data_IF_812154474834
#
_entry.id   IF_812154474834
#
_cell.length_a   1.000
_cell.length_b   1.000
_cell.length_c   1.000
_cell.angle_alpha   90.00
_cell.angle_beta   90.00
_cell.angle_gamma   90.00
#
_symmetry.space_group_name_H-M   'P 1'
#
loop_
_entity.id
_entity.type
_entity.pdbx_description
1 polymer ?
#
# COMPACT_ATOMS: atom_id res chain seq x y z
N UNK A 1 43.69 -3.76 -34.67
CA UNK A 1 42.83 -2.92 -33.75
C UNK A 1 41.27 -3.82 -34.81
N UNK A 2 40.79 -4.23 -34.00
CA UNK A 2 39.09 -4.41 -34.19
C UNK A 2 38.49 -2.86 -34.65
N UNK A 3 37.65 -2.62 -35.48
CA UNK A 3 36.56 -1.77 -35.63
C UNK A 3 35.21 -2.24 -35.15
N UNK A 4 35.29 -1.84 -33.41
CA UNK A 4 33.99 -2.28 -33.23
C UNK A 4 32.80 -1.07 -33.87
N UNK A 5 31.54 -1.40 -34.48
CA UNK A 5 30.81 -0.45 -35.11
C UNK A 5 30.00 0.59 -34.11
N UNK A 6 29.69 1.44 -34.75
CA UNK A 6 28.89 2.75 -33.64
C UNK A 6 27.81 1.70 -33.10
N UNK A 7 27.25 0.92 -33.98
CA UNK A 7 25.94 0.19 -33.25
C UNK A 7 26.07 -0.52 -31.95
N UNK A 8 27.53 -1.66 -32.40
CA UNK A 8 27.96 -2.71 -31.15
C UNK A 8 27.78 -1.29 -29.82
N UNK A 9 28.85 -0.03 -30.10
CA UNK A 9 29.03 0.75 -29.07
C UNK A 9 27.65 1.26 -28.55
N UNK A 10 26.89 1.39 -29.05
CA UNK A 10 25.37 1.93 -28.50
C UNK A 10 24.52 0.51 -28.01
N UNK A 11 24.56 -0.69 -28.05
CA UNK A 11 24.13 -1.45 -27.74
C UNK A 11 25.21 -1.82 -26.59
N UNK A 12 26.57 -1.77 -26.05
CA UNK A 12 27.26 -1.84 -25.49
C UNK A 12 26.93 -1.37 -24.35
N UNK A 13 26.92 0.44 -24.63
CA UNK A 13 26.12 1.34 -23.36
C UNK A 13 25.30 1.27 -22.71
N UNK A 14 24.26 0.26 -23.57
CA UNK A 14 22.59 0.06 -23.27
C UNK A 14 22.58 -1.01 -21.84
N UNK A 15 23.61 -2.00 -22.44
CA UNK A 15 23.72 -3.37 -22.19
C UNK A 15 24.48 -2.98 -20.69
N UNK A 16 25.43 -1.94 -20.39
CA UNK A 16 25.97 -1.38 -18.96
C UNK A 16 25.09 -0.18 -18.09
N UNK A 17 23.65 -0.48 -18.23
CA UNK A 17 22.93 0.74 -17.48
C UNK A 17 22.47 -0.45 -16.61
N UNK A 18 21.82 0.02 -15.69
CA UNK A 18 20.96 -0.39 -14.45
C UNK A 18 19.95 -0.73 -15.15
N UNK A 19 18.96 -1.98 -14.58
CA UNK A 19 18.01 -2.44 -15.19
C UNK A 19 16.81 -1.45 -14.70
N UNK A 20 16.48 -0.37 -14.00
CA UNK A 20 16.10 0.43 -13.50
C UNK A 20 16.05 1.65 -14.38
N UNK A 21 17.19 1.96 -15.06
CA UNK A 21 17.50 2.90 -16.26
C UNK A 21 16.97 2.57 -17.37
N UNK A 22 15.95 1.37 -17.83
CA UNK A 22 15.28 0.94 -18.50
C UNK A 22 13.75 2.00 -18.74
N UNK A 23 13.18 2.60 -17.88
CA UNK A 23 12.13 3.40 -17.67
C UNK A 23 12.62 4.68 -18.26
N UNK A 24 14.01 5.11 -18.27
CA UNK A 24 14.15 6.72 -18.68
C UNK A 24 14.37 6.73 -20.03
N UNK A 25 15.24 5.20 -20.26
CA UNK A 25 15.66 5.02 -21.64
C UNK A 25 14.42 4.83 -22.43
N UNK A 26 13.20 4.55 -22.22
CA UNK A 26 11.63 4.35 -23.14
C UNK A 26 11.76 5.63 -23.13
N UNK A 27 11.58 6.54 -22.54
CA UNK A 27 11.29 8.23 -22.63
C UNK A 27 11.99 8.35 -24.01
N UNK A 28 13.34 8.36 -23.29
CA UNK A 28 13.99 8.86 -24.68
C UNK A 28 14.22 8.81 -25.71
N UNK A 29 13.87 7.07 -26.32
CA UNK A 29 13.57 6.54 -27.52
C UNK A 29 12.14 6.62 -28.12
N UNK A 30 11.33 6.75 -27.06
CA UNK A 30 9.67 7.11 -27.50
C UNK A 30 9.79 8.75 -27.81
N UNK A 31 10.43 9.49 -27.36
CA UNK A 31 10.44 11.13 -27.66
C UNK A 31 11.08 11.28 -29.29
N UNK A 32 12.18 10.62 -29.11
CA UNK A 32 12.86 10.67 -30.73
C UNK A 32 12.36 10.26 -31.53
N UNK A 33 11.48 8.99 -31.23
CA UNK A 33 10.77 8.69 -32.42
C UNK A 33 9.69 9.71 -33.07
N UNK A 34 8.97 10.11 -31.67
CA UNK A 34 7.54 11.19 -32.02
C UNK A 34 8.34 12.22 -32.65
N UNK A 35 8.98 12.94 -32.13
CA UNK A 35 9.80 14.01 -32.98
C UNK A 35 10.05 13.93 -34.20
N UNK A 36 10.28 12.63 -34.03
CA UNK A 36 10.94 12.45 -36.15
C UNK A 36 9.49 12.43 -36.80
N UNK A 37 8.57 11.63 -36.44
CA UNK A 37 7.25 11.25 -36.94
C UNK A 37 6.64 12.09 -37.10
N UNK A 38 6.43 12.82 -36.47
CA UNK A 38 5.77 14.23 -36.33
C UNK A 38 6.33 15.88 -36.76
N UNK A 39 7.41 15.81 -36.89
CA UNK A 39 8.54 16.89 -37.29
C UNK A 39 8.22 17.86 -36.46
N UNK A 40 8.22 17.47 -35.00
CA UNK A 40 7.96 18.29 -33.97
C UNK A 40 9.24 18.42 -33.20
N UNK A 41 9.41 19.79 -32.12
CA UNK A 41 10.00 19.24 -31.07
C UNK A 41 9.60 19.16 -29.98
N UNK A 42 9.62 18.50 -29.19
CA UNK A 42 8.96 18.21 -27.72
C UNK A 42 9.47 18.68 -26.29
N UNK A 43 9.47 19.97 -26.16
CA UNK A 43 10.06 20.89 -25.21
C UNK A 43 9.31 20.69 -24.23
N UNK A 44 8.23 20.08 -23.45
CA UNK A 44 7.86 19.72 -22.15
C UNK A 44 7.75 18.12 -22.53
N UNK A 45 8.99 17.87 -20.90
CA UNK A 45 8.73 16.34 -20.92
C UNK A 45 7.74 15.86 -20.18
N UNK A 46 6.64 16.07 -20.30
CA UNK A 46 5.21 15.49 -19.83
C UNK A 46 4.01 15.34 -21.10
N UNK A 47 4.73 16.03 -22.45
CA UNK A 47 3.86 15.60 -23.55
C UNK A 47 2.78 14.48 -23.11
N UNK A 48 1.77 15.09 -23.39
CA UNK A 48 0.32 13.37 -23.49
C UNK A 48 0.78 12.54 -24.31
N UNK A 49 1.31 12.71 -25.38
CA UNK A 49 1.28 11.56 -26.58
C UNK A 49 2.73 10.70 -26.25
N UNK A 50 3.25 11.39 -25.86
CA UNK A 50 4.61 11.16 -25.34
C UNK A 50 4.71 10.33 -23.90
N UNK A 51 3.65 10.56 -23.03
CA UNK A 51 3.49 9.64 -21.85
C UNK A 51 2.57 8.48 -22.12
N UNK A 52 1.51 9.09 -23.01
CA UNK A 52 0.63 7.50 -23.66
C UNK A 52 1.30 6.62 -23.87
N UNK A 53 2.41 6.19 -24.78
CA UNK A 53 3.31 6.08 -25.63
C UNK A 53 4.09 5.13 -24.36
N UNK A 54 4.71 5.68 -23.93
CA UNK A 54 5.54 5.66 -22.05
C UNK A 54 4.72 4.50 -21.37
N UNK A 55 3.57 4.72 -21.11
CA UNK A 55 2.53 4.29 -20.19
C UNK A 55 2.06 3.20 -20.86
N UNK A 56 1.27 2.84 -22.17
CA UNK A 56 1.53 1.70 -22.81
C UNK A 56 2.63 0.59 -22.95
N UNK A 57 3.82 0.64 -22.99
CA UNK A 57 4.52 0.08 -22.92
C UNK A 57 5.08 -0.22 -21.78
N UNK A 58 4.80 0.45 -20.78
CA UNK A 58 5.32 -0.19 -18.87
C UNK A 58 4.24 -1.02 -18.83
N UNK A 59 3.09 -0.80 -19.06
CA UNK A 59 2.04 -1.31 -19.18
C UNK A 59 2.04 -3.31 -19.55
N UNK A 60 2.79 -2.70 -20.32
CA UNK A 60 2.84 -4.10 -21.94
C UNK A 60 3.68 -5.61 -20.89
N UNK A 61 4.45 -5.13 -20.43
CA UNK A 61 6.10 -5.29 -19.70
C UNK A 61 5.85 -6.31 -18.97
N UNK A 62 6.12 -7.48 -18.45
CA UNK A 62 6.14 -8.02 -17.26
C UNK A 62 6.99 -7.73 -16.12
N UNK A 63 8.28 -7.63 -16.47
CA UNK A 63 9.43 -6.85 -15.60
C UNK A 63 10.35 -5.83 -16.63
N UNK A 64 11.39 -5.46 -15.67
CA UNK A 64 12.06 -4.69 -16.54
C UNK A 64 13.38 -4.76 -17.29
N UNK A 65 13.57 -6.14 -16.94
CA UNK A 65 14.25 -7.26 -17.81
C UNK A 65 13.93 -7.28 -19.25
N UNK A 66 12.39 -7.55 -19.39
CA UNK A 66 11.82 -7.78 -20.52
C UNK A 66 11.88 -6.22 -21.22
N UNK A 67 11.83 -5.10 -20.47
CA UNK A 67 12.05 -3.53 -21.84
C UNK A 67 13.23 -3.43 -22.10
N UNK A 68 14.30 -4.00 -20.70
CA UNK A 68 15.72 -3.79 -21.23
C UNK A 68 16.38 -4.64 -23.02
N UNK A 69 15.57 -6.06 -22.73
CA UNK A 69 15.41 -6.85 -24.04
C UNK A 69 15.24 -6.27 -25.25
N UNK A 70 13.61 -5.76 -25.11
CA UNK A 70 13.12 -5.09 -25.97
C UNK A 70 13.76 -3.67 -27.12
N UNK A 71 14.09 -2.96 -25.87
CA UNK A 71 15.11 -1.57 -26.43
C UNK A 71 16.04 -1.53 -26.78
N UNK A 72 16.50 -3.32 -26.29
CA UNK A 72 18.03 -3.42 -27.16
C UNK A 72 17.95 -3.94 -28.39
N UNK A 73 16.58 -4.71 -28.69
CA UNK A 73 16.41 -5.27 -30.12
C UNK A 73 15.74 -3.91 -30.83
N UNK A 74 14.94 -2.69 -30.00
CA UNK A 74 14.57 -1.68 -31.41
C UNK A 74 15.80 -0.71 -31.57
N UNK A 75 17.15 -0.40 -31.25
CA UNK A 75 18.15 -0.40 -31.43
C UNK A 75 19.19 -1.09 -32.48
N UNK A 76 18.96 -2.08 -32.22
CA UNK A 76 19.59 -3.09 -33.14
C UNK A 76 19.60 -2.85 -34.66
N UNK A 77 20.73 -3.01 -35.26
CA UNK A 77 20.79 -2.73 -36.80
C UNK A 77 20.79 -1.61 -37.30
N UNK A 78 20.61 -0.12 -36.31
CA UNK A 78 20.37 1.28 -36.74
C UNK A 78 21.75 1.46 -37.59
N UNK A 79 21.74 2.74 -38.58
CA UNK A 79 23.23 3.33 -39.10
C UNK A 79 23.97 3.96 -38.04
N UNK A 80 25.37 3.64 -38.72
CA UNK A 80 26.22 4.30 -37.79
C UNK A 80 25.72 6.12 -37.12
N UNK A 81 25.37 6.81 -38.42
CA UNK A 81 24.84 8.12 -37.84
C UNK A 81 23.58 8.16 -36.49
N UNK A 82 22.84 6.97 -37.24
CA UNK A 82 21.58 7.21 -36.07
C UNK A 82 22.01 6.43 -34.34
N UNK A 83 22.93 6.07 -34.55
CA UNK A 83 23.60 5.36 -33.22
C UNK A 83 24.51 6.69 -32.39
N UNK A 84 25.23 6.90 -33.00
CA UNK A 84 25.58 7.86 -32.90
C UNK A 84 25.23 9.04 -31.65
N UNK A 85 23.62 9.73 -32.55
CA UNK A 85 22.57 10.27 -32.18
C UNK A 85 22.41 10.08 -31.10
N UNK A 86 21.51 8.97 -31.35
CA UNK A 86 21.16 7.70 -29.70
C UNK A 86 22.25 7.83 -29.05
N UNK A 87 23.32 7.78 -29.12
CA UNK A 87 24.26 7.86 -27.90
C UNK A 87 24.54 9.10 -27.49
N UNK A 88 24.30 9.93 -28.09
CA UNK A 88 24.73 11.86 -27.40
C UNK A 88 23.11 11.75 -27.12
N UNK A 89 22.14 11.39 -27.19
CA UNK A 89 20.80 11.94 -26.47
C UNK A 89 20.69 11.46 -25.05
N UNK A 90 20.99 9.28 -25.10
CA UNK A 90 20.90 8.67 -23.73
C UNK A 90 22.30 9.22 -22.78
N UNK A 91 23.70 10.09 -23.33
CA UNK A 91 24.69 10.26 -22.37
C UNK A 91 23.63 11.54 -21.96
N UNK A 92 23.25 12.99 -22.82
CA UNK A 92 22.96 13.94 -22.28
C UNK A 92 21.94 13.86 -21.40
N UNK A 93 20.85 12.88 -21.68
CA UNK A 93 19.70 12.44 -20.87
C UNK A 93 20.61 11.78 -19.05
N UNK A 94 21.23 10.98 -19.40
CA UNK A 94 21.66 10.69 -18.02
C UNK A 94 22.70 11.49 -17.41
N UNK A 95 23.15 12.52 -17.75
CA UNK A 95 24.01 13.62 -16.93
C UNK A 95 23.07 14.62 -16.46
N UNK A 96 21.32 14.53 -17.13
CA UNK A 96 20.63 15.36 -16.36
C UNK A 96 20.19 14.56 -15.23
N UNK A 97 20.59 13.25 -14.82
CA UNK A 97 19.64 12.54 -13.99
C UNK A 97 20.20 12.44 -12.62
N UNK A 98 20.26 13.95 -11.82
CA UNK A 98 21.36 13.82 -10.41
C UNK A 98 20.82 12.42 -9.48
N UNK A 99 19.35 11.97 -9.65
CA UNK A 99 18.57 10.99 -9.07
C UNK A 99 19.32 9.87 -9.16
N UNK A 100 19.80 9.21 -10.30
CA UNK A 100 19.97 7.84 -10.56
C UNK A 100 21.04 7.66 -10.02
N UNK A 101 22.10 8.33 -9.28
CA UNK A 101 23.21 7.84 -8.45
C UNK A 101 22.88 7.36 -7.57
N UNK A 102 21.43 7.21 -6.42
CA UNK A 102 20.40 7.31 -5.56
C UNK A 102 20.26 5.72 -5.43
N UNK A 103 20.45 4.65 -4.65
CA UNK A 103 19.51 3.51 -3.90
C UNK A 103 18.65 3.64 -3.92
N UNK A 104 17.86 3.03 -4.62
CA UNK A 104 16.05 2.86 -4.56
C UNK A 104 15.75 1.37 -3.74
N UNK A 105 16.83 0.58 -4.33
CA UNK A 105 16.70 -0.59 -3.53
C UNK A 105 15.20 -0.87 -2.51
N UNK A 106 15.52 0.51 -1.65
CA UNK A 106 14.26 0.55 0.03
C UNK A 106 13.25 0.76 -0.87
N UNK A 107 12.46 1.48 -2.10
CA UNK A 107 11.51 1.63 -2.73
C UNK A 107 10.74 0.54 -2.91
N UNK A 108 11.92 -0.73 -3.27
CA UNK A 108 11.52 -1.66 -4.34
C UNK A 108 11.25 -2.96 -3.31
N UNK A 109 11.79 -2.94 -1.06
CA UNK A 109 11.78 -3.88 -1.36
C UNK A 109 10.24 -3.28 0.09
N UNK A 110 10.51 -2.15 0.43
CA UNK A 110 9.70 -1.43 1.41
C UNK A 110 8.31 -0.83 0.83
N UNK A 111 7.22 -1.96 0.94
CA UNK A 111 6.13 -1.66 0.08
C UNK A 111 4.92 0.04 0.92
N UNK A 112 5.55 -0.03 1.95
CA UNK A 112 4.75 1.17 3.00
C UNK A 112 5.19 2.11 2.45
N UNK A 113 6.90 2.28 2.61
CA UNK A 113 7.54 3.35 1.96
C UNK A 113 7.39 3.83 0.76
N UNK A 114 7.66 2.26 -0.11
CA UNK A 114 6.79 3.19 -1.38
C UNK A 114 5.23 3.24 -1.67
N UNK A 115 4.31 3.08 -0.95
CA UNK A 115 2.67 3.46 -1.24
C UNK A 115 3.27 5.15 -0.39
N UNK A 116 3.54 5.36 0.69
CA UNK A 116 3.79 6.34 1.46
C UNK A 116 4.68 8.14 0.36
N UNK A 117 5.66 7.08 -0.56
CA UNK A 117 5.98 8.04 -1.50
C UNK A 117 5.29 8.58 -2.59
N UNK A 118 4.71 7.39 -3.22
CA UNK A 118 3.57 7.63 -4.29
C UNK A 118 2.56 8.91 -4.52
N UNK A 119 2.20 8.66 -2.51
CA UNK A 119 0.86 9.65 -1.61
C UNK A 119 1.57 10.76 -1.94
N UNK A 120 3.19 10.99 -0.97
CA UNK A 120 3.24 12.44 -1.02
C UNK A 120 4.02 13.14 -2.51
N UNK A 121 4.09 12.29 -3.37
CA UNK A 121 4.77 13.66 -4.58
C UNK A 121 3.05 13.58 -5.14
N UNK A 122 1.96 12.45 -5.31
CA UNK A 122 0.65 12.75 -5.33
C UNK A 122 -0.60 14.14 -4.87
N UNK A 123 0.27 14.09 -3.43
CA UNK A 123 -0.51 15.75 -2.52
C UNK A 123 0.55 16.92 -2.95
N UNK A 124 1.49 16.79 -2.92
CA UNK A 124 2.32 17.60 -3.75
C UNK A 124 2.19 18.25 -4.77
N UNK A 125 2.29 17.16 -5.80
CA UNK A 125 1.75 17.77 -7.38
C UNK A 125 0.93 16.19 -7.95
N UNK A 126 -0.73 17.17 -7.99
CA UNK A 126 -1.05 16.50 -8.29
C UNK A 126 -1.56 15.70 -10.17
N UNK A 127 -1.03 16.81 -10.36
CA UNK A 127 -0.60 17.01 -12.13
C UNK A 127 -0.23 15.26 -12.43
N UNK A 128 0.99 15.46 -11.68
CA UNK A 128 2.44 14.16 -11.86
C UNK A 128 1.23 12.81 -11.61
N UNK A 129 0.71 13.26 -11.01
CA UNK A 129 -0.07 11.62 -10.14
C UNK A 129 -1.33 11.24 -11.09
N UNK A 130 -2.09 12.41 -11.79
CA UNK A 130 -3.00 12.22 -12.31
C UNK A 130 -2.24 11.54 -13.98
N UNK A 131 -0.93 11.92 -14.50
CA UNK A 131 -0.88 11.87 -15.73
C UNK A 131 0.14 10.49 -15.44
N UNK A 132 0.45 9.90 -14.55
CA UNK A 132 0.87 8.64 -14.34
C UNK A 132 0.21 7.26 -13.71
N UNK A 133 -0.91 7.58 -13.03
CA UNK A 133 -1.45 7.02 -12.06
C UNK A 133 -1.99 5.38 -12.80
N UNK A 134 -1.88 5.84 -14.41
CA UNK A 134 -2.06 4.56 -15.23
C UNK A 134 -0.98 3.25 -14.99
N UNK A 135 0.01 3.66 -14.98
CA UNK A 135 1.30 2.99 -15.07
C UNK A 135 1.11 1.49 -13.59
N UNK A 136 0.45 0.57 -13.53
CA UNK A 136 0.15 -0.16 -13.23
C UNK A 136 1.15 -0.79 -11.95
N UNK A 137 2.65 -1.07 -12.43
CA UNK A 137 3.37 -1.58 -11.22
C UNK A 137 3.64 -0.14 -10.65
N UNK A 138 3.60 -0.46 -9.47
CA UNK A 138 4.21 1.26 -8.45
C UNK A 138 5.27 1.08 -8.12
N UNK A 139 5.68 0.73 -8.40
CA UNK A 139 7.34 0.56 -8.21
C UNK A 139 7.90 1.55 -9.62
N UNK A 140 7.69 0.68 -10.62
CA UNK A 140 7.89 1.20 -12.15
C UNK A 140 7.49 2.79 -12.13
N UNK A 141 6.18 3.01 -11.83
CA UNK A 141 5.40 4.25 -11.88
C UNK A 141 6.27 5.19 -10.88
N UNK A 142 6.98 4.88 -9.87
CA UNK A 142 8.16 5.67 -8.80
C UNK A 142 9.56 5.75 -9.76
N UNK A 143 9.85 4.78 -10.47
CA UNK A 143 11.04 5.25 -10.90
C UNK A 143 10.65 6.45 -12.21
N UNK A 144 9.35 5.83 -12.90
CA UNK A 144 9.07 6.82 -13.86
C UNK A 144 8.80 8.04 -13.62
N UNK A 145 8.11 8.63 -12.48
CA UNK A 145 7.82 9.52 -12.14
C UNK A 145 9.40 10.19 -11.47
N UNK A 146 10.31 9.84 -10.87
CA UNK A 146 11.48 10.54 -10.23
C UNK A 146 12.45 10.41 -11.83
N UNK A 147 12.20 9.93 -12.45
CA UNK A 147 13.54 10.36 -14.08
C UNK A 147 12.91 11.09 -14.94
N UNK A 148 11.09 10.95 -15.34
CA UNK A 148 10.81 12.08 -16.45
C UNK A 148 10.83 13.67 -15.50
N UNK A 149 10.40 13.56 -14.84
CA UNK A 149 10.31 14.70 -13.98
C UNK A 149 11.38 15.40 -13.22
N UNK A 150 12.48 15.49 -14.33
CA UNK A 150 13.47 15.22 -13.55
C UNK A 150 14.09 17.04 -13.33
N UNK A 151 13.19 18.50 -13.47
CA UNK A 151 12.78 19.16 -13.11
C UNK A 151 12.97 19.46 -11.69
N UNK A 152 11.59 18.61 -11.21
CA UNK A 152 10.88 18.30 -9.43
C UNK A 152 12.26 17.96 -9.42
N UNK A 153 12.53 16.47 -9.50
CA UNK A 153 13.98 15.83 -9.04
C UNK A 153 15.40 16.24 -9.36
N UNK A 154 15.42 17.42 -9.51
CA UNK A 154 16.93 17.96 -9.76
C UNK A 154 18.14 17.31 -8.91
N UNK A 155 17.24 17.28 -7.58
CA UNK A 155 18.68 17.02 -6.00
C UNK A 155 17.55 16.23 -5.29
N UNK A 156 18.62 15.45 -4.59
CA UNK A 156 17.92 14.62 -3.26
C UNK A 156 17.17 14.52 -2.26
N UNK A 157 16.85 16.32 -2.21
CA UNK A 157 16.06 16.63 -1.48
C UNK A 157 14.75 16.14 -1.41
N UNK A 158 14.03 15.55 -2.26
CA UNK A 158 12.84 15.93 -2.16
C UNK A 158 12.58 14.51 -1.47
N UNK A 159 13.02 13.72 -2.15
CA UNK A 159 13.41 12.35 -1.56
C UNK A 159 13.28 12.15 -0.36
N UNK A 160 14.93 12.94 0.35
CA UNK A 160 15.09 12.76 1.32
C UNK A 160 14.12 13.22 2.38
N UNK A 161 13.30 14.26 2.54
CA UNK A 161 12.24 15.02 2.94
C UNK A 161 11.35 13.47 3.26
N UNK A 162 10.71 13.09 1.88
CA UNK A 162 9.80 11.84 2.32
C UNK A 162 10.36 10.81 2.91
N UNK A 163 11.75 10.17 2.73
CA UNK A 163 11.92 9.03 3.66
C UNK A 163 12.43 9.59 5.37
N UNK A 164 12.66 10.59 5.35
CA UNK A 164 12.67 11.58 6.50
C UNK A 164 11.29 11.51 7.62
N UNK A 165 10.26 11.86 6.94
CA UNK A 165 8.63 11.89 7.47
C UNK A 165 8.70 10.70 7.36
N UNK A 166 8.60 9.40 6.58
CA UNK A 166 8.49 8.01 6.89
C UNK A 166 9.42 7.76 8.01
N UNK A 167 10.39 7.70 8.38
CA UNK A 167 10.92 7.87 9.08
C UNK A 167 10.30 7.80 10.63
N UNK A 168 10.09 9.11 10.80
CA UNK A 168 9.40 9.64 11.81
C UNK A 168 8.00 9.10 12.14
N UNK A 169 7.57 8.66 11.01
CA UNK A 169 6.03 8.07 11.43
C UNK A 169 5.94 6.76 11.89
N UNK A 170 7.27 5.72 11.38
CA UNK A 170 7.40 4.60 11.53
C UNK A 170 7.67 4.06 12.93
N UNK A 171 8.68 5.48 13.35
CA UNK A 171 8.83 5.49 14.97
C UNK A 171 8.20 5.45 15.57
N UNK A 172 7.47 6.24 15.14
CA UNK A 172 6.01 6.57 16.36
C UNK A 172 5.06 5.66 16.06
N UNK A 173 4.90 4.87 15.16
CA UNK A 173 3.70 4.05 14.47
C UNK A 173 4.10 3.11 13.67
N UNK A 174 4.78 1.79 14.19
CA UNK A 174 5.55 1.21 13.39
C UNK A 174 4.36 0.08 13.07
N UNK A 175 3.55 -0.41 13.66
CA UNK A 175 2.55 -0.99 13.51
C UNK A 175 0.70 -0.20 14.15
N UNK A 176 -0.30 0.28 13.45
CA UNK A 176 -1.02 1.38 13.94
C UNK A 176 -2.24 0.21 15.01
N UNK A 177 -2.32 -1.10 14.38
CA UNK A 177 -2.98 -2.04 15.48
C UNK A 177 -1.80 -2.77 15.83
N UNK A 178 -1.22 -2.64 16.89
CA UNK A 178 -0.52 -3.39 17.68
C UNK A 178 -1.19 -5.16 18.50
N UNK A 179 -2.22 -4.56 19.09
CA UNK A 179 -3.01 -5.62 19.48
C UNK A 179 -3.59 -6.89 18.28
N UNK A 180 -4.23 -6.03 17.65
CA UNK A 180 -4.77 -7.43 16.35
C UNK A 180 -3.15 -7.65 15.56
N UNK A 181 -2.34 -8.25 15.44
CA UNK A 181 -1.46 -7.99 14.92
C UNK A 181 -1.25 -9.49 14.27
N UNK A 182 -2.43 -9.87 13.36
CA UNK A 182 -2.49 -11.75 12.75
C UNK A 182 -3.56 -11.04 11.48
N UNK A 183 -3.23 -12.12 10.64
CA UNK A 183 -4.05 -11.82 9.16
C UNK A 183 -5.30 -11.88 8.97
N UNK A 184 -5.79 -12.79 10.09
CA UNK A 184 -7.37 -12.73 9.91
C UNK A 184 -7.72 -11.59 10.40
N UNK A 185 -7.45 -10.67 11.35
CA UNK A 185 -7.52 -9.49 11.16
C UNK A 185 -6.95 -8.71 9.95
N UNK A 186 -6.11 -8.19 9.60
CA UNK A 186 -6.01 -7.13 8.14
C UNK A 186 -6.65 -7.89 7.15
N UNK A 187 -7.16 -9.19 6.69
CA UNK A 187 -8.25 -9.14 5.81
C UNK A 187 -9.32 -8.98 6.05
N UNK A 188 -9.48 -9.14 7.34
CA UNK A 188 -11.45 -8.71 7.89
C UNK A 188 -11.14 -6.69 7.12
N UNK A 189 -9.70 -6.37 8.48
CA UNK A 189 -10.18 -4.65 8.24
C UNK A 189 -9.65 -4.25 6.13
N UNK A 190 -9.23 -4.75 5.40
CA UNK A 190 -9.43 -4.31 4.63
C UNK A 190 -10.49 -4.31 3.80
N UNK A 191 -11.51 -5.62 4.27
CA UNK A 191 -12.62 -5.79 3.35
C UNK A 191 -13.94 -4.68 4.27
N UNK A 192 -13.27 -4.76 5.64
CA UNK A 192 -13.91 -3.34 5.92
C UNK A 192 -14.04 -1.85 5.38
N UNK A 193 -12.51 -1.51 5.19
CA UNK A 193 -12.45 -0.14 4.62
C UNK A 193 -12.84 -0.14 3.35
N UNK A 194 -12.95 -1.32 2.45
CA UNK A 194 -13.39 -1.66 0.76
C UNK A 194 -14.96 -1.69 1.19
N UNK A 195 -15.86 -2.02 2.03
CA UNK A 195 -16.87 -1.36 1.84
C UNK A 195 -17.49 -0.39 2.71
N UNK A 196 -16.46 0.57 3.05
CA UNK A 196 -17.00 1.77 3.91
C UNK A 196 -16.10 2.76 2.83
N UNK A 197 -15.88 2.75 1.50
CA UNK A 197 -15.50 3.44 0.48
C UNK A 197 -15.58 5.06 0.74
N UNK A 198 -16.74 5.13 0.90
CA UNK A 198 -17.61 6.88 0.61
C UNK A 198 -16.95 7.64 1.96
N UNK A 199 -16.06 6.80 2.60
CA UNK A 199 -16.14 8.04 3.70
C UNK A 199 -14.51 7.80 4.12
N UNK A 200 -13.97 7.07 3.38
CA UNK A 200 -12.16 6.96 3.49
C UNK A 200 -11.57 7.58 1.93
N UNK A 201 -12.70 7.26 0.99
CA UNK A 201 -12.21 7.63 -0.42
C UNK A 201 -10.78 8.10 -0.78
N UNK A 202 -10.67 9.20 -0.46
CA UNK A 202 -9.16 10.27 -0.16
C UNK A 202 -7.96 9.49 0.19
N UNK A 203 -8.09 8.58 1.15
CA UNK A 203 -6.74 7.86 1.38
C UNK A 203 -6.95 7.08 1.15
N UNK A 204 -7.90 5.86 0.34
CA UNK A 204 -7.68 4.90 -0.24
C UNK A 204 -6.81 4.64 -1.96
N UNK A 205 -5.88 5.37 -1.71
CA UNK A 205 -4.63 5.64 -2.55
C UNK A 205 -3.60 4.65 -2.99
N UNK A 206 -4.35 3.28 -2.50
CA UNK A 206 -2.96 1.91 -1.78
C UNK A 206 -3.50 1.32 -3.28
N UNK A 207 -2.39 1.43 -4.50
CA UNK A 207 -2.88 1.01 -5.22
C UNK A 207 -2.03 -0.72 -5.69
N UNK A 208 -1.86 -1.51 -4.60
CA UNK A 208 -1.70 -2.85 -4.91
C UNK A 208 -2.57 -3.74 -4.35
N UNK A 209 -2.70 -4.68 -5.33
CA UNK A 209 -4.02 -5.90 -4.32
C UNK A 209 -3.43 -6.62 -3.61
N UNK A 210 -3.51 -6.86 -2.29
CA UNK A 210 -2.68 -8.12 -1.38
C UNK A 210 -3.23 -9.55 -2.09
N UNK A 211 -2.43 -10.15 -1.62
CA UNK A 211 -2.71 -11.60 -2.47
C UNK A 211 -2.10 -12.50 -1.20
N UNK A 212 -1.35 -12.17 -0.43
CA UNK A 212 -0.52 -13.30 0.62
C UNK A 212 -1.07 -12.42 1.77
N UNK A 213 -1.25 -13.22 2.57
CA UNK A 213 -1.63 -12.43 4.20
C UNK A 213 -0.59 -12.20 4.74
N UNK A 214 0.59 -11.95 4.25
CA UNK A 214 1.44 -10.61 4.98
C UNK A 214 1.09 -9.15 3.83
N UNK A 215 0.77 -9.64 2.94
CA UNK A 215 0.69 -8.27 2.17
C UNK A 215 -0.84 -7.47 2.58
N UNK A 216 -1.52 -7.88 3.21
CA UNK A 216 -2.88 -7.37 4.34
C UNK A 216 -2.38 -6.59 5.04
N UNK A 217 -1.03 -7.22 5.59
CA UNK A 217 -0.90 -6.41 6.90
C UNK A 217 -0.16 -5.22 6.69
N UNK A 218 0.78 -5.22 5.38
CA UNK A 218 1.32 -4.32 4.94
C UNK A 218 0.44 -3.05 4.35
N UNK A 219 -0.85 -3.63 3.57
CA UNK A 219 -1.64 -2.75 2.72
C UNK A 219 -2.39 -1.92 3.84
N UNK A 220 -3.23 -2.20 4.89
CA UNK A 220 -3.51 -1.62 6.31
C UNK A 220 -3.02 -0.60 6.45
N UNK A 221 -1.88 -0.62 7.10
CA UNK A 221 -0.69 -0.02 7.87
C UNK A 221 -0.39 1.24 6.77
N UNK A 222 -0.12 0.96 5.26
CA UNK A 222 0.50 2.13 4.32
C UNK A 222 -0.91 2.87 4.35
N UNK A 223 -2.46 2.39 4.51
CA UNK A 223 -3.08 3.50 4.42
C UNK A 223 -3.32 4.07 5.93
N UNK A 224 -3.42 3.76 7.00
CA UNK A 224 -2.97 4.30 8.49
C UNK A 224 -1.93 5.15 8.33
N UNK A 225 -0.55 4.53 7.33
CA UNK A 225 0.60 5.90 7.40
C UNK A 225 0.20 7.05 6.89
N UNK A 226 -0.78 6.74 5.71
CA UNK A 226 -1.00 8.03 4.72
C UNK A 226 -1.99 8.92 6.04
N UNK A 227 -3.18 8.70 6.20
CA UNK A 227 -4.14 9.32 7.31
C UNK A 227 -3.71 9.61 8.49
N UNK A 228 -2.38 9.20 9.03
CA UNK A 228 -1.82 9.59 10.30
C UNK A 228 -0.77 10.62 9.89
N UNK A 229 -0.65 10.85 8.26
CA UNK A 229 0.35 11.68 8.40
C UNK A 229 -0.50 13.19 7.84
N UNK A 230 -1.49 12.55 6.91
CA UNK A 230 -2.63 13.81 6.22
C UNK A 230 -3.63 14.36 7.31
N UNK A 231 -4.53 13.45 7.89
CA UNK A 231 -5.39 13.84 8.78
C UNK A 231 -5.85 12.77 9.59
N UNK A 232 -5.28 13.42 11.10
CA UNK A 232 -5.10 13.30 12.34
C UNK A 232 -6.47 12.34 12.78
N UNK A 233 -7.26 13.16 12.41
CA UNK A 233 -8.84 13.00 12.94
C UNK A 233 -9.44 12.26 11.98
N UNK A 234 -9.28 12.25 10.85
CA UNK A 234 -9.92 10.54 10.01
C UNK A 234 -8.93 9.38 10.46
N UNK A 235 -7.74 9.57 10.76
CA UNK A 235 -6.85 8.15 11.54
C UNK A 235 -7.80 7.99 12.53
N UNK A 236 -7.58 8.71 13.39
CA UNK A 236 -8.29 8.54 15.13
C UNK A 236 -9.75 7.86 14.74
N UNK A 237 -10.42 8.19 14.02
CA UNK A 237 -12.07 7.79 14.03
C UNK A 237 -11.62 6.45 13.22
N UNK A 238 -11.75 6.33 12.25
CA UNK A 238 -11.66 4.98 11.34
C UNK A 238 -10.53 4.06 12.09
N UNK A 239 -9.43 4.42 12.77
CA UNK A 239 -9.20 3.29 13.65
C UNK A 239 -10.08 2.70 14.44
N UNK A 240 -10.17 3.62 15.67
CA UNK A 240 -11.18 3.80 16.75
C UNK A 240 -12.52 2.49 15.87
N UNK A 241 -13.09 3.35 15.49
CA UNK A 241 -14.15 1.79 14.39
C UNK A 241 -13.84 0.74 13.90
N UNK A 242 -12.63 0.30 13.33
CA UNK A 242 -12.07 -0.97 12.93
C UNK A 242 -12.03 -1.75 14.37
N UNK A 243 -11.50 -0.68 15.58
CA UNK A 243 -10.77 -1.46 16.41
C UNK A 243 -12.41 -2.19 17.76
N UNK A 244 -12.87 -1.22 17.42
CA UNK A 244 -14.17 -1.32 18.28
C UNK A 244 -14.98 -2.60 17.15
N UNK A 245 -15.25 -3.10 15.98
CA UNK A 245 -16.21 -3.31 14.88
C UNK A 245 -15.69 -4.77 15.10
N UNK A 246 -13.79 -4.78 15.14
CA UNK A 246 -13.16 -5.94 15.19
C UNK A 246 -13.42 -6.83 16.41
N UNK A 247 -13.28 -5.66 17.50
CA UNK A 247 -13.51 -6.09 19.23
C UNK A 247 -15.50 -7.19 19.38
N UNK A 248 -16.43 -6.33 18.51
CA UNK A 248 -17.58 -7.27 18.49
C UNK A 248 -17.53 -8.52 17.53
N UNK A 249 -17.28 -8.30 16.97
CA UNK A 249 -17.14 -9.80 15.44
C UNK A 249 -16.25 -10.76 16.39
N UNK A 250 -15.37 -10.50 16.89
CA UNK A 250 -14.59 -11.55 18.14
C UNK A 250 -15.46 -11.86 18.95
N UNK A 251 -15.85 -10.83 20.07
CA UNK A 251 -16.71 -11.18 20.78
C UNK A 251 -17.82 -12.50 20.81
N UNK A 252 -18.50 -11.42 19.48
CA UNK A 252 -19.60 -12.44 18.97
C UNK A 252 -19.12 -13.86 18.43
N UNK A 253 -18.37 -13.92 17.87
CA UNK A 253 -17.27 -15.58 17.89
C UNK A 253 -17.23 -16.53 18.53
N UNK A 254 -16.76 -15.50 19.79
CA UNK A 254 -16.42 -16.10 20.76
C UNK A 254 -17.82 -16.82 21.69
N UNK A 255 -18.86 -16.25 21.66
CA UNK A 255 -20.22 -16.61 21.96
C UNK A 255 -21.41 -17.05 21.27
N UNK A 256 -20.70 -17.36 19.58
CA UNK A 256 -21.82 -18.47 19.20
C UNK A 256 -21.99 -19.62 20.06
N UNK A 257 -23.15 -19.83 20.32
CA UNK A 257 -23.76 -21.17 20.57
C UNK A 257 -23.78 -21.06 22.76
N UNK A 258 -23.87 -19.52 23.16
CA UNK A 258 -23.93 -19.24 24.54
C UNK A 258 -25.48 -18.24 24.99
N UNK A 259 -26.40 -18.18 23.28
CA UNK A 259 -27.22 -17.28 24.08
C UNK A 259 -28.49 -17.79 24.24
N UNK A 260 -28.80 -17.55 25.68
CA UNK A 260 -30.33 -17.40 25.83
C UNK A 260 -30.48 -16.19 26.70
N UNK A 261 -31.48 -15.11 25.48
CA UNK A 261 -31.72 -13.85 26.19
C UNK A 261 -33.14 -14.17 26.76
N UNK A 262 -32.74 -14.49 28.03
CA UNK A 262 -34.10 -14.56 29.11
C UNK A 262 -34.18 -12.68 29.51
N UNK A 263 -35.71 -12.39 29.10
CA UNK A 263 -36.18 -10.78 30.10
C UNK A 263 -36.82 -11.13 31.20
N UNK A 264 -36.07 -10.41 32.01
CA UNK A 264 -36.43 -9.90 33.59
C UNK A 264 -37.38 -8.82 33.72
N UNK A 265 -38.54 -8.95 34.22
CA UNK A 265 -39.24 -7.63 34.41
C UNK A 265 -38.44 -6.59 35.45
N UNK A 266 -38.81 -5.18 35.34
CA UNK A 266 -37.70 -4.16 35.91
C UNK A 266 -37.57 -4.68 37.38
N UNK A 267 -38.76 -4.62 37.85
CA UNK A 267 -38.49 -5.39 39.44
C UNK A 267 -37.41 -6.52 39.39
N UNK A 268 -37.66 -7.65 38.77
CA UNK A 268 -36.43 -8.74 39.25
C UNK A 268 -35.36 -8.49 38.84
N UNK A 269 -34.91 -7.41 37.93
CA UNK A 269 -33.77 -7.09 37.58
C UNK A 269 -32.97 -5.88 38.90
N UNK A 270 -33.82 -5.28 39.23
CA UNK A 270 -33.46 -4.31 40.27
C UNK A 270 -32.81 -5.63 41.51
N UNK A 271 -33.87 -6.14 41.69
CA UNK A 271 -33.79 -7.47 42.85
C UNK A 271 -32.12 -8.21 42.52
N UNK A 272 -31.68 -8.41 41.14
CA UNK A 272 -30.97 -9.20 40.65
C UNK A 272 -29.57 -8.60 41.41
N UNK A 273 -29.66 -7.22 40.85
CA UNK A 273 -28.70 -6.04 41.11
C UNK A 273 -28.60 -6.21 42.61
N UNK A 274 -29.27 -5.99 43.23
CA UNK A 274 -29.27 -5.62 44.92
C UNK A 274 -28.55 -7.23 45.56
N UNK A 275 -28.59 -8.35 45.03
CA UNK A 275 -28.32 -9.29 45.19
C UNK A 275 -27.08 -10.09 44.39
N UNK A 276 -26.98 -9.11 43.79
CA UNK A 276 -25.39 -9.62 42.94
C UNK A 276 -24.29 -8.67 43.69
N UNK A 277 -24.67 -7.56 43.62
CA UNK A 277 -23.80 -6.88 44.69
C UNK A 277 -23.27 -7.17 46.04
N UNK A 278 -24.34 -7.54 46.81
CA UNK A 278 -24.47 -8.00 48.27
C UNK A 278 -23.91 -9.82 48.82
N UNK A 279 -23.82 -10.09 47.29
CA UNK A 279 -22.97 -11.40 46.93
C UNK A 279 -21.94 -11.52 46.20
N UNK A 280 -21.05 -9.97 45.96
CA UNK A 280 -20.02 -9.58 44.99
C UNK A 280 -19.76 -10.87 43.92
N UNK A 281 -20.80 -10.79 43.13
CA UNK A 281 -20.86 -11.78 42.03
C UNK A 281 -21.60 -10.97 40.71
N UNK A 282 -21.35 -11.52 39.69
CA UNK A 282 -21.62 -10.66 38.55
C UNK A 282 -23.22 -11.02 38.90
N UNK A 283 -23.98 -10.52 37.57
CA UNK A 283 -25.46 -10.67 37.76
C UNK A 283 -26.12 -12.02 36.95
N UNK A 284 -25.13 -12.66 35.71
CA UNK A 284 -24.99 -13.75 35.31
C UNK A 284 -24.65 -14.92 36.17
N UNK A 285 -23.39 -15.06 37.31
CA UNK A 285 -23.33 -15.47 38.01
C UNK A 285 -24.54 -15.69 39.28
N UNK A 286 -24.68 -14.77 39.89
CA UNK A 286 -25.70 -14.75 40.56
C UNK A 286 -27.28 -15.15 40.20
N UNK A 287 -27.50 -15.48 39.05
CA UNK A 287 -28.47 -16.07 37.94
C UNK A 287 -28.27 -17.55 38.48
N UNK A 288 -27.30 -18.39 38.13
CA UNK A 288 -26.93 -19.45 38.03
C UNK A 288 -26.36 -20.12 39.74
N UNK A 289 -26.31 -18.93 40.55
CA UNK A 289 -26.03 -19.57 41.71
C UNK A 289 -27.93 -19.69 42.33
N UNK A 290 -28.57 -18.24 42.31
CA UNK A 290 -29.65 -18.32 42.46
C UNK A 290 -31.04 -20.15 41.75
N UNK A 291 -30.45 -20.35 40.36
CA UNK A 291 -31.36 -21.88 40.15
C UNK A 291 -30.72 -22.66 40.48
N UNK A 292 -29.37 -23.02 40.62
CA UNK A 292 -28.53 -23.96 41.35
C UNK A 292 -29.64 -24.06 42.91
N UNK A 293 -29.14 -23.35 43.92
CA UNK A 293 -30.22 -23.00 44.91
C UNK A 293 -31.54 -23.76 45.04
N UNK A 294 -32.69 -22.76 43.74
CA UNK A 294 -33.34 -23.44 43.55
C UNK A 294 -34.27 -24.46 43.85
N UNK A 295 -32.93 -25.36 42.33
CA UNK A 295 -32.95 -26.73 41.97
C UNK A 295 -32.55 -27.72 43.27
N UNK A 296 -31.66 -27.37 44.33
CA UNK A 296 -31.38 -27.87 45.10
C UNK A 296 -32.56 -28.07 46.00
N UNK A 297 -33.36 -26.89 46.41
CA UNK A 297 -34.31 -26.94 47.62
C UNK A 297 -35.76 -27.98 46.39
N UNK A 298 -35.75 -27.93 45.77
CA UNK A 298 -36.98 -28.71 44.83
C UNK A 298 -36.23 -30.16 44.57
N UNK A 299 -35.23 -30.45 44.88
CA UNK A 299 -34.83 -31.94 44.59
C UNK A 299 -34.14 -31.96 43.08
N UNK A 300 -34.20 -31.58 42.77
CA UNK A 300 -33.87 -31.93 41.26
C UNK A 300 -32.35 -32.02 40.30
N UNK A 301 -32.37 -33.24 40.18
CA UNK A 301 -31.10 -34.39 39.78
C UNK A 301 -31.09 -34.39 38.37
N UNK A 302 -29.82 -33.88 37.62
CA UNK A 302 -29.53 -34.20 36.11
C UNK A 302 -28.37 -35.35 36.39
N UNK A 303 -28.24 -36.64 36.12
CA UNK A 303 -27.78 -37.85 35.57
C UNK A 303 -27.20 -38.16 36.99
N UNK A 304 -28.16 -38.45 38.18
CA UNK A 304 -28.10 -38.95 39.40
C UNK A 304 -26.91 -38.23 40.31
N UNK A 305 -26.08 -36.81 39.94
CA UNK A 305 -25.56 -36.36 40.88
C UNK A 305 -25.97 -35.21 42.01
N UNK A 306 -25.96 -34.70 42.80
CA UNK A 306 -26.08 -33.40 43.46
C UNK A 306 -25.58 -32.40 42.59
N UNK A 307 -26.30 -31.28 42.33
CA UNK A 307 -25.02 -30.20 41.61
C UNK A 307 -24.42 -29.58 42.80
N UNK A 308 -23.11 -29.83 43.10
CA UNK A 308 -22.46 -29.23 44.02
C UNK A 308 -22.53 -28.46 45.22
N UNK A 309 -21.89 -29.05 46.54
CA UNK A 309 -22.31 -28.32 47.83
C UNK A 309 -20.82 -27.03 47.99
N UNK A 310 -21.48 -25.88 47.87
CA UNK A 310 -20.47 -24.83 48.62
C UNK A 310 -18.80 -24.33 47.61
#
# INVERSE_FOLDING_TARGET
MSYTSCNDDLIKLVKELKVEDTVWLLHVINKDAIEFESRIDIEDEHDPQLMDKDIDKLNSIKDLNELKSHLIYELKDKTETTSEIFMDLINSYKESLMIRSRDFSKYKTDRRLLSFALYKISSDNRDIYRQTQSISNTYVRFLYIIFTYNRYYRSFKELDRIERKYSELISAKTLHFKNYDHPEFYKWAKTYIDKNTSDFREFNQIEFTPLQDVDFGVWVNSIFDIMYHANQHAYINLKKQLSNAWYQKSYQKNRKGREHHYFLTDEAKKLLKILAAKHKKTEDRMIEHLINKCAIEEGITINEKFLYSV
#
